data_IF_266684739949
#
_entry.id   IF_266684739949
#
_cell.length_a   1.000
_cell.length_b   1.000
_cell.length_c   1.000
_cell.angle_alpha   90.00
_cell.angle_beta   90.00
_cell.angle_gamma   90.00
#
_symmetry.space_group_name_H-M   'P 1'
#
loop_
_entity.id
_entity.type
_entity.pdbx_description
1 polymer ?
#
# COMPACT_ATOMS: atom_id res chain seq x y z
N UNK A 1 5.89 9.88 -29.29
CA UNK A 1 7.06 9.71 -29.28
C UNK A 1 7.48 8.49 -30.35
N UNK A 2 8.56 8.26 -31.26
CA UNK A 2 8.68 6.77 -32.27
C UNK A 2 9.59 6.33 -31.46
N UNK A 3 9.99 5.23 -31.22
CA UNK A 3 10.95 4.12 -31.35
C UNK A 3 11.74 4.04 -31.75
N UNK A 4 13.01 4.28 -31.75
CA UNK A 4 14.24 4.38 -32.79
C UNK A 4 15.38 2.94 -32.66
N UNK A 5 15.01 2.27 -30.87
CA UNK A 5 15.94 1.44 -31.06
C UNK A 5 15.34 0.70 -29.54
N UNK A 6 15.74 -0.77 -29.56
CA UNK A 6 15.36 -1.59 -28.48
C UNK A 6 16.07 -2.47 -27.76
N UNK A 7 16.91 -2.46 -27.07
CA UNK A 7 17.78 -3.71 -26.11
C UNK A 7 17.13 -4.17 -25.36
N UNK A 8 17.54 -5.82 -25.37
CA UNK A 8 17.30 -6.86 -23.93
C UNK A 8 18.67 -7.17 -24.19
N UNK A 9 19.25 -7.56 -23.02
CA UNK A 9 20.47 -7.84 -22.41
C UNK A 9 19.97 -8.86 -20.96
N UNK A 10 20.29 -9.91 -21.34
CA UNK A 10 20.00 -10.71 -19.96
C UNK A 10 21.14 -11.35 -19.58
N UNK A 11 21.47 -11.71 -18.04
CA UNK A 11 22.29 -12.50 -17.13
C UNK A 11 21.42 -13.72 -16.85
N UNK A 12 21.36 -14.65 -17.59
CA UNK A 12 21.24 -16.02 -16.63
C UNK A 12 22.20 -17.28 -16.30
N UNK A 13 23.20 -16.88 -16.26
CA UNK A 13 24.28 -17.50 -15.78
C UNK A 13 24.46 -17.56 -14.28
N UNK A 14 24.88 -18.57 -13.88
CA UNK A 14 25.04 -18.47 -12.40
C UNK A 14 24.32 -17.18 -11.20
N UNK A 15 22.85 -17.56 -11.48
CA UNK A 15 22.14 -16.72 -11.10
C UNK A 15 21.14 -17.29 -9.82
N UNK A 16 21.47 -18.48 -9.65
CA UNK A 16 20.62 -19.36 -9.39
C UNK A 16 20.18 -19.22 -7.77
N UNK A 17 20.71 -18.28 -6.99
CA UNK A 17 20.14 -18.09 -5.47
C UNK A 17 19.70 -16.19 -5.82
N UNK A 18 18.80 -15.83 -4.48
CA UNK A 18 18.40 -14.64 -4.38
C UNK A 18 19.56 -13.46 -4.34
N UNK A 19 20.28 -13.98 -3.61
CA UNK A 19 21.27 -12.78 -3.52
C UNK A 19 22.49 -12.82 -4.62
N UNK A 20 22.46 -13.54 -5.46
CA UNK A 20 23.62 -13.50 -6.55
C UNK A 20 22.59 -12.70 -7.93
N UNK A 21 21.68 -12.66 -7.71
CA UNK A 21 20.81 -12.06 -8.71
C UNK A 21 21.16 -10.62 -8.01
N UNK A 22 20.57 -9.97 -6.48
CA UNK A 22 20.52 -9.02 -6.22
C UNK A 22 22.07 -8.53 -6.31
N UNK A 23 23.06 -8.99 -6.29
CA UNK A 23 24.18 -8.60 -6.37
C UNK A 23 24.95 -7.97 -7.73
N UNK A 24 24.24 -8.88 -9.19
CA UNK A 24 24.68 -8.48 -10.67
C UNK A 24 23.46 -7.55 -10.87
N UNK A 25 22.32 -7.43 -10.02
CA UNK A 25 21.21 -6.26 -10.49
C UNK A 25 22.25 -5.00 -10.02
N UNK A 26 22.60 -5.11 -8.55
CA UNK A 26 23.43 -3.96 -8.04
C UNK A 26 24.69 -3.29 -8.90
N UNK A 27 25.70 -4.35 -9.28
CA UNK A 27 26.51 -4.57 -10.42
C UNK A 27 26.10 -3.42 -11.70
N UNK A 28 25.16 -4.08 -12.51
CA UNK A 28 24.46 -3.39 -13.56
C UNK A 28 24.47 -1.82 -13.25
N UNK A 29 23.33 -1.87 -12.08
CA UNK A 29 22.79 -0.51 -12.04
C UNK A 29 24.25 0.16 -11.51
N UNK A 30 25.20 0.19 -11.04
CA UNK A 30 26.27 1.06 -10.90
C UNK A 30 27.19 1.67 -11.92
N UNK A 31 26.85 0.56 -13.01
CA UNK A 31 27.41 0.83 -14.48
C UNK A 31 26.77 2.44 -15.22
N UNK A 32 25.34 2.04 -14.67
CA UNK A 32 24.35 2.83 -15.38
C UNK A 32 24.39 4.17 -14.59
N UNK A 33 24.58 3.94 -13.07
CA UNK A 33 24.88 5.21 -12.05
C UNK A 33 26.59 5.99 -12.83
N UNK A 34 26.91 5.01 -12.62
CA UNK A 34 28.30 5.80 -13.28
C UNK A 34 28.26 6.81 -14.79
N UNK A 35 27.44 5.91 -16.13
CA UNK A 35 27.27 6.32 -16.73
C UNK A 35 26.47 7.97 -16.80
N UNK A 36 25.16 7.63 -15.79
CA UNK A 36 24.67 9.10 -15.45
C UNK A 36 25.56 10.03 -14.92
N UNK A 37 26.44 10.02 -14.11
CA UNK A 37 27.47 10.53 -13.26
C UNK A 37 28.43 11.21 -14.07
N UNK A 38 28.83 10.38 -15.48
CA UNK A 38 29.45 10.83 -16.61
C UNK A 38 29.02 12.01 -17.37
N UNK A 39 27.91 12.14 -17.00
CA UNK A 39 26.78 13.20 -17.68
C UNK A 39 26.73 14.51 -17.30
N UNK A 40 27.12 14.34 -16.22
CA UNK A 40 27.33 15.51 -15.11
C UNK A 40 26.09 15.85 -14.28
N UNK A 41 24.97 14.59 -13.95
CA UNK A 41 23.90 14.53 -12.68
C UNK A 41 24.68 14.46 -11.13
N UNK A 42 23.96 15.35 -10.65
CA UNK A 42 24.61 15.77 -9.30
C UNK A 42 24.12 14.36 -8.52
N UNK A 43 23.02 13.68 -8.82
CA UNK A 43 22.04 12.73 -8.21
C UNK A 43 21.79 11.57 -8.89
N UNK A 44 21.84 10.49 -8.66
CA UNK A 44 21.63 9.66 -9.20
C UNK A 44 20.42 8.64 -8.62
N UNK A 45 19.78 9.38 -7.79
CA UNK A 45 18.26 9.32 -7.70
C UNK A 45 17.19 10.48 -7.87
N UNK A 46 16.14 10.00 -7.50
CA UNK A 46 14.70 10.53 -7.91
C UNK A 46 15.08 11.78 -9.43
N UNK A 47 14.88 12.89 -9.59
CA UNK A 47 14.74 13.86 -10.83
C UNK A 47 16.08 14.36 -10.37
N UNK A 48 15.99 14.99 -11.91
CA UNK A 48 17.58 15.81 -11.91
C UNK A 48 17.80 16.51 -13.65
N UNK A 49 19.22 17.35 -13.34
CA UNK A 49 19.40 17.73 -14.55
C UNK A 49 20.63 17.27 -15.20
N UNK A 50 21.13 17.09 -16.45
CA UNK A 50 22.64 16.74 -16.60
C UNK A 50 22.98 17.61 -17.86
N UNK A 51 24.16 17.46 -18.16
CA UNK A 51 24.96 18.62 -19.03
C UNK A 51 25.16 17.92 -21.10
N UNK A 52 24.16 17.92 -21.22
CA UNK A 52 24.19 17.10 -22.88
C UNK A 52 25.16 17.77 -23.64
N UNK A 53 25.96 17.25 -24.50
CA UNK A 53 27.10 17.12 -25.27
C UNK A 53 26.66 18.72 -26.14
N UNK A 54 25.64 18.39 -26.57
CA UNK A 54 25.11 19.64 -27.45
C UNK A 54 24.59 20.77 -26.90
N UNK A 55 24.22 21.08 -25.71
CA UNK A 55 23.71 21.88 -25.47
C UNK A 55 22.02 21.83 -25.10
N UNK A 56 21.71 20.72 -25.48
CA UNK A 56 20.09 20.08 -25.24
C UNK A 56 19.67 20.28 -24.09
N UNK A 57 18.43 20.98 -23.70
CA UNK A 57 18.21 21.19 -22.29
C UNK A 57 17.51 19.66 -21.96
N UNK A 58 18.38 19.21 -20.99
CA UNK A 58 18.86 17.67 -20.40
C UNK A 58 18.32 17.48 -18.95
N UNK A 59 16.98 16.54 -18.64
CA UNK A 59 16.76 16.06 -17.95
C UNK A 59 16.49 14.46 -17.34
N UNK A 60 16.89 13.77 -16.23
CA UNK A 60 16.88 12.44 -16.09
C UNK A 60 15.63 12.60 -14.82
N UNK A 61 15.20 11.13 -14.75
CA UNK A 61 14.02 10.60 -13.64
C UNK A 61 14.71 9.08 -13.62
N UNK A 62 14.83 8.95 -11.83
CA UNK A 62 15.46 8.02 -11.93
C UNK A 62 14.10 6.72 -10.95
N UNK A 63 13.32 6.03 -11.25
CA UNK A 63 12.65 5.10 -10.34
C UNK A 63 12.58 3.59 -10.01
N UNK A 64 12.88 3.82 -9.03
CA UNK A 64 13.32 2.52 -8.09
C UNK A 64 11.79 1.60 -7.75
N UNK A 65 11.49 0.74 -7.65
CA UNK A 65 10.40 -0.11 -7.29
C UNK A 65 10.88 -1.50 -6.88
N UNK A 66 10.86 -2.16 -5.26
CA UNK A 66 11.00 -3.29 -5.21
C UNK A 66 9.58 -3.99 -4.60
N UNK A 67 9.84 -5.68 -4.84
CA UNK A 67 8.39 -6.34 -4.86
C UNK A 67 9.41 -7.57 -3.81
N UNK A 68 9.27 -7.46 -3.05
CA UNK A 68 10.03 -9.10 -2.02
C UNK A 68 11.14 -8.99 -2.53
N UNK A 69 11.98 -9.78 -2.92
CA UNK A 69 13.19 -9.97 -3.51
C UNK A 69 13.73 -9.88 -4.47
N UNK A 70 12.32 -9.24 -5.74
CA UNK A 70 12.32 -8.66 -7.29
C UNK A 70 12.72 -7.49 -7.20
N UNK A 71 13.21 -7.05 -7.66
CA UNK A 71 13.77 -5.34 -7.70
C UNK A 71 13.47 -4.45 -9.39
N UNK A 72 13.19 -3.90 -9.70
CA UNK A 72 12.93 -3.49 -11.23
C UNK A 72 13.17 -1.51 -10.75
N UNK A 73 14.40 -1.11 -11.13
CA UNK A 73 15.24 0.23 -11.34
C UNK A 73 15.29 0.75 -12.67
N UNK A 74 15.06 1.91 -13.15
CA UNK A 74 14.78 2.43 -14.08
C UNK A 74 15.40 3.90 -14.55
N UNK A 75 16.45 3.97 -14.80
CA UNK A 75 16.83 5.91 -15.19
C UNK A 75 16.38 6.27 -16.96
N UNK A 76 15.63 7.50 -16.87
CA UNK A 76 14.70 7.90 -17.91
C UNK A 76 15.77 8.74 -18.08
N UNK A 77 16.46 9.22 -19.28
CA UNK A 77 16.68 10.93 -19.65
C UNK A 77 16.28 11.24 -20.74
N UNK A 78 15.79 12.64 -20.66
CA UNK A 78 14.92 13.45 -21.77
C UNK A 78 15.92 14.14 -21.95
N UNK A 79 16.45 14.64 -23.57
CA UNK A 79 16.85 15.44 -23.89
C UNK A 79 16.13 16.40 -25.37
N UNK A 80 15.78 17.58 -24.95
CA UNK A 80 14.96 18.61 -26.31
C UNK A 80 16.43 19.87 -26.51
N UNK A 81 16.53 19.78 -27.79
CA UNK A 81 17.09 20.07 -28.79
C UNK A 81 16.63 21.37 -29.14
N UNK A 82 17.48 22.47 -29.14
CA UNK A 82 17.35 24.04 -29.77
C UNK A 82 16.25 24.18 -30.74
N UNK A 83 16.31 23.01 -31.27
CA UNK A 83 15.41 22.53 -32.48
C UNK A 83 14.31 22.04 -32.54
N UNK A 84 13.47 21.54 -30.93
CA UNK A 84 12.49 21.05 -30.69
C UNK A 84 12.34 19.78 -30.71
N UNK A 85 13.25 19.16 -31.27
CA UNK A 85 13.28 17.30 -30.83
C UNK A 85 13.55 16.94 -29.58
N UNK A 86 13.09 15.74 -28.84
CA UNK A 86 12.54 15.36 -27.94
C UNK A 86 13.62 14.07 -27.98
N UNK A 87 14.55 13.74 -27.66
CA UNK A 87 15.25 12.55 -27.36
C UNK A 87 14.68 11.64 -25.82
N UNK A 88 14.22 10.32 -26.03
CA UNK A 88 14.52 9.95 -24.80
C UNK A 88 15.01 8.36 -24.60
N UNK A 89 16.11 8.38 -23.90
CA UNK A 89 16.70 7.26 -23.40
C UNK A 89 16.60 6.54 -22.11
N UNK A 90 15.87 5.28 -22.12
CA UNK A 90 15.65 4.95 -20.98
C UNK A 90 16.12 3.33 -20.54
N UNK A 91 16.58 3.24 -19.43
CA UNK A 91 17.88 2.39 -19.28
C UNK A 91 17.11 1.32 -17.78
N UNK A 92 16.42 0.38 -17.78
CA UNK A 92 16.47 -0.53 -16.67
C UNK A 92 17.15 -1.57 -16.54
N UNK A 93 17.21 -2.00 -14.87
CA UNK A 93 17.63 -3.10 -14.58
C UNK A 93 15.84 -3.74 -14.06
N UNK A 94 16.15 -4.76 -14.02
CA UNK A 94 15.02 -5.79 -13.40
C UNK A 94 16.05 -7.04 -12.93
N UNK A 95 16.02 -7.27 -11.56
CA UNK A 95 16.41 -8.08 -10.73
C UNK A 95 15.01 -9.25 -10.62
N UNK A 96 14.79 -10.42 -11.51
CA UNK A 96 13.56 -11.50 -11.76
C UNK A 96 13.53 -12.59 -10.67
N UNK A 97 12.79 -13.54 -10.98
CA UNK A 97 12.99 -14.79 -9.97
C UNK A 97 13.81 -15.51 -10.89
N UNK A 98 14.72 -15.70 -11.85
CA UNK A 98 15.75 -16.84 -12.44
C UNK A 98 16.80 -15.92 -13.15
N UNK A 99 16.79 -14.66 -13.77
CA UNK A 99 17.41 -13.57 -14.37
C UNK A 99 17.61 -12.20 -13.74
N UNK A 100 18.71 -11.65 -14.42
CA UNK A 100 18.75 -10.12 -14.16
C UNK A 100 19.22 -10.02 -15.56
N UNK A 101 17.70 -8.66 -15.93
CA UNK A 101 17.40 -7.97 -17.15
C UNK A 101 17.65 -6.84 -17.33
N UNK A 102 18.56 -6.26 -18.26
CA UNK A 102 18.54 -4.42 -18.91
C UNK A 102 17.93 -4.77 -19.91
N UNK A 103 16.76 -3.65 -19.93
CA UNK A 103 16.02 -3.55 -21.39
C UNK A 103 16.35 -1.76 -21.11
N UNK A 104 16.15 -1.51 -22.40
CA UNK A 104 17.11 -0.11 -23.34
C UNK A 104 15.95 0.17 -24.42
N UNK A 105 15.48 1.44 -23.97
CA UNK A 105 14.43 2.13 -25.38
C UNK A 105 15.04 3.36 -25.88
N UNK A 106 15.57 3.61 -26.89
CA UNK A 106 15.61 4.97 -27.34
C UNK A 106 15.02 5.47 -28.44
N UNK A 107 13.62 6.77 -28.08
CA UNK A 107 12.49 7.27 -28.56
C UNK A 107 13.35 8.85 -29.27
N UNK A 108 12.39 9.17 -30.27
CA UNK A 108 12.32 10.72 -30.85
C UNK A 108 11.13 11.12 -30.90
N UNK A 109 11.04 12.46 -30.80
CA UNK A 109 9.69 13.00 -30.89
C UNK A 109 10.00 14.14 -31.47
N UNK A 110 8.75 15.22 -31.21
CA UNK A 110 9.25 16.79 -31.23
C UNK A 110 8.08 17.50 -30.09
N UNK A 111 8.62 18.41 -29.36
CA UNK A 111 7.48 19.21 -28.81
C UNK A 111 6.69 20.26 -29.35
N UNK A 112 7.38 20.37 -31.00
CA UNK A 112 6.43 20.88 -31.46
C UNK A 112 5.25 20.41 -32.52
N UNK A 113 3.95 21.13 -32.42
CA UNK A 113 2.65 20.36 -32.99
C UNK A 113 2.62 20.73 -34.57
N UNK A 114 4.02 19.70 -35.25
CA UNK A 114 4.26 20.07 -36.41
C UNK A 114 4.30 18.56 -37.28
N UNK A 115 3.67 18.58 -38.35
CA UNK A 115 3.55 17.02 -39.35
C UNK A 115 4.99 17.26 -40.13
N UNK A 116 6.27 16.58 -39.90
CA UNK A 116 7.28 16.41 -40.23
C UNK A 116 8.07 15.16 -40.01
N UNK A 117 8.74 14.88 -41.14
CA UNK A 117 9.82 13.83 -41.17
C UNK A 117 10.69 14.12 -40.12
N UNK A 118 10.90 13.37 -38.71
CA UNK A 118 11.93 13.21 -38.10
C UNK A 118 12.71 11.89 -38.87
N UNK A 119 14.11 12.99 -39.05
CA UNK A 119 15.68 11.83 -39.50
C UNK A 119 16.61 11.86 -38.15
N UNK A 120 16.57 10.49 -37.93
CA UNK A 120 17.72 10.06 -37.23
C UNK A 120 18.34 9.48 -37.40
N UNK A 121 19.79 9.07 -36.65
CA UNK A 121 20.56 8.04 -37.19
C UNK A 121 21.11 7.33 -35.77
N UNK A 122 19.92 6.64 -35.10
CA UNK A 122 20.19 6.10 -33.67
C UNK A 122 21.86 5.44 -33.89
N UNK A 123 22.81 5.84 -33.10
CA UNK A 123 23.92 5.02 -32.65
C UNK A 123 23.41 4.20 -31.07
N UNK A 124 24.47 2.86 -31.14
CA UNK A 124 24.39 1.99 -29.58
C UNK A 124 24.71 3.21 -28.53
N UNK A 125 24.27 3.42 -28.04
CA UNK A 125 23.95 4.07 -26.18
C UNK A 125 25.50 3.39 -25.65
N UNK A 126 26.53 3.98 -25.39
CA UNK A 126 27.51 4.29 -24.36
C UNK A 126 26.85 3.21 -23.34
N UNK A 127 26.47 3.48 -22.73
CA UNK A 127 25.91 2.77 -21.56
C UNK A 127 26.12 1.20 -22.24
N UNK A 128 25.49 0.68 -23.12
CA UNK A 128 24.97 -0.31 -23.42
C UNK A 128 26.55 -1.02 -23.95
N UNK A 129 27.23 -0.33 -24.78
CA UNK A 129 28.44 -1.14 -24.82
C UNK A 129 29.38 -1.23 -23.38
N UNK A 130 29.24 -0.08 -22.53
CA UNK A 130 29.62 -0.25 -20.89
C UNK A 130 29.04 -1.93 -20.33
N UNK A 131 27.92 -1.52 -20.32
CA UNK A 131 27.09 -3.52 -19.85
C UNK A 131 27.58 -4.39 -20.50
N UNK A 132 27.78 -4.72 -21.44
CA UNK A 132 28.36 -5.50 -22.30
C UNK A 132 30.10 -5.90 -21.97
N UNK A 133 30.80 -4.69 -21.80
CA UNK A 133 31.92 -4.60 -21.61
C UNK A 133 32.14 -5.72 -19.52
N UNK A 134 31.28 -5.61 -19.71
CA UNK A 134 30.81 -6.19 -17.86
C UNK A 134 31.10 -7.69 -18.36
N UNK A 135 32.29 -8.13 -17.32
CA UNK A 135 32.41 -9.85 -17.30
C UNK A 135 31.47 -10.56 -17.23
N UNK A 136 31.49 -12.11 -17.54
CA UNK A 136 29.92 -12.59 -17.62
C UNK A 136 29.06 -13.17 -19.24
N UNK A 137 28.67 -13.97 -19.23
CA UNK A 137 27.99 -13.94 -21.01
C UNK A 137 26.71 -13.45 -20.56
N UNK A 138 26.61 -12.46 -21.77
CA UNK A 138 24.83 -11.66 -22.26
C UNK A 138 24.35 -12.31 -23.57
N UNK A 139 23.02 -12.24 -22.78
CA UNK A 139 22.36 -13.03 -23.96
C UNK A 139 20.96 -11.42 -24.19
N UNK A 140 20.66 -12.56 -25.77
CA UNK A 140 18.86 -12.23 -25.86
C UNK A 140 18.19 -13.41 -26.18
N UNK A 141 17.52 -13.55 -25.60
CA UNK A 141 17.02 -14.96 -25.51
C UNK A 141 17.42 -16.17 -25.26
N UNK A 142 17.77 -17.30 -27.08
CA UNK A 142 18.54 -17.85 -26.68
C UNK A 142 20.15 -17.79 -27.58
N UNK A 143 20.22 -16.28 -27.65
CA UNK A 143 21.43 -16.15 -28.31
C UNK A 143 22.31 -15.23 -27.36
N UNK A 144 23.77 -15.67 -27.49
CA UNK A 144 24.76 -15.58 -26.85
C UNK A 144 25.56 -14.00 -27.27
N UNK A 145 24.84 -13.11 -26.99
CA UNK A 145 25.51 -11.12 -27.29
C UNK A 145 27.07 -11.36 -27.69
N UNK A 146 27.68 -10.93 -28.53
CA UNK A 146 29.01 -10.75 -28.59
C UNK A 146 29.42 -9.75 -29.24
N UNK A 147 30.77 -9.54 -28.96
CA UNK A 147 31.37 -8.43 -29.95
C UNK A 147 31.67 -8.57 -31.52
N UNK A 148 32.59 -7.89 -32.23
CA UNK A 148 33.22 -8.62 -33.22
C UNK A 148 33.99 -10.55 -33.59
N UNK A 149 33.67 -11.13 -33.51
CA UNK A 149 34.24 -12.63 -33.75
C UNK A 149 35.01 -12.59 -35.09
N UNK A 150 36.21 -13.03 -35.47
CA UNK A 150 36.88 -13.75 -36.68
C UNK A 150 36.53 -15.48 -36.64
N UNK A 151 36.53 -15.07 -37.49
CA UNK A 151 35.93 -17.08 -38.16
C UNK A 151 37.33 -17.21 -39.41
N UNK A 152 38.16 -17.49 -39.35
CA UNK A 152 38.91 -18.27 -40.16
C UNK A 152 38.89 -19.55 -40.28
N UNK A 153 39.28 -20.23 -41.64
CA UNK A 153 39.33 -21.44 -41.82
C UNK A 153 38.03 -21.75 -42.09
N UNK A 154 37.78 -22.80 -43.46
CA UNK A 154 36.64 -24.09 -43.55
C UNK A 154 35.99 -24.37 -42.34
N UNK A 155 36.73 -25.34 -40.98
CA UNK A 155 35.81 -25.36 -40.36
C UNK A 155 35.24 -24.40 -39.44
N UNK A 156 35.82 -23.02 -38.94
CA UNK A 156 35.21 -22.66 -38.32
C UNK A 156 33.76 -21.93 -39.32
N UNK A 157 33.64 -21.59 -40.34
CA UNK A 157 33.02 -21.08 -41.48
C UNK A 157 31.50 -22.15 -41.56
N UNK A 158 31.81 -23.26 -41.20
CA UNK A 158 30.93 -24.05 -41.59
C UNK A 158 29.60 -24.37 -39.95
N UNK A 159 30.80 -24.20 -38.52
CA UNK A 159 30.36 -23.69 -37.63
C UNK A 159 29.47 -22.48 -37.55
N UNK A 160 29.89 -21.43 -38.20
CA UNK A 160 29.63 -20.50 -38.33
C UNK A 160 28.24 -20.45 -39.13
N UNK A 161 27.66 -21.25 -40.17
CA UNK A 161 26.76 -21.30 -41.01
C UNK A 161 25.80 -22.40 -40.41
N UNK A 162 26.01 -23.12 -39.32
CA UNK A 162 25.44 -23.84 -38.61
C UNK A 162 24.50 -23.09 -37.73
N UNK A 163 25.21 -22.09 -37.11
CA UNK A 163 24.41 -20.81 -36.27
C UNK A 163 23.86 -20.03 -36.55
N UNK A 164 24.00 -19.74 -38.17
CA UNK A 164 23.04 -18.87 -39.26
C UNK A 164 21.99 -19.65 -39.10
N UNK A 165 21.68 -20.54 -39.42
CA UNK A 165 20.71 -21.83 -39.65
C UNK A 165 20.25 -21.93 -38.37
N UNK A 166 20.40 -21.87 -37.10
CA UNK A 166 19.70 -22.12 -35.31
C UNK A 166 18.13 -21.61 -35.25
N UNK A 167 17.00 -22.03 -35.62
CA UNK A 167 16.14 -21.36 -35.28
C UNK A 167 15.74 -20.86 -34.39
N UNK A 168 16.42 -21.34 -33.02
CA UNK A 168 16.54 -20.22 -32.06
C UNK A 168 17.24 -19.37 -31.36
N UNK A 169 17.67 -18.82 -32.52
CA UNK A 169 18.80 -17.58 -32.54
C UNK A 169 17.82 -16.76 -32.64
N UNK A 170 17.90 -15.26 -31.80
CA UNK A 170 16.91 -14.37 -31.71
C UNK A 170 17.54 -13.01 -32.44
N UNK A 171 18.31 -12.69 -31.94
CA UNK A 171 19.17 -12.05 -33.00
C UNK A 171 20.17 -11.81 -34.30
N UNK A 172 19.49 -10.20 -35.17
CA UNK A 172 20.76 -11.12 -36.43
C UNK A 172 22.15 -10.80 -36.41
N UNK A 173 22.62 -11.52 -37.57
CA UNK A 173 23.93 -12.07 -37.70
C UNK A 173 24.52 -10.92 -38.45
N UNK A 174 25.74 -10.14 -38.72
CA UNK A 174 26.09 -9.26 -39.29
C UNK A 174 27.38 -10.10 -40.23
N UNK A 175 27.42 -10.64 -41.42
CA UNK A 175 28.68 -11.00 -42.01
C UNK A 175 29.56 -9.75 -42.70
N UNK A 176 30.77 -9.62 -42.70
CA UNK A 176 31.75 -9.28 -43.38
C UNK A 176 32.85 -10.22 -43.61
N UNK A 177 32.81 -10.42 -44.83
CA UNK A 177 33.84 -11.13 -45.96
C UNK A 177 35.04 -10.44 -46.34
N UNK A 178 36.17 -10.84 -46.02
CA UNK A 178 37.26 -10.32 -46.18
C UNK A 178 37.72 -10.75 -47.21
N UNK A 179 38.80 -10.34 -48.31
CA UNK A 179 39.68 -10.48 -48.84
C UNK A 179 41.44 -10.20 -48.79
N UNK A 180 42.39 -11.08 -48.79
CA UNK A 180 43.39 -11.09 -48.40
C UNK A 180 43.74 -10.45 -47.15
N UNK A 181 43.00 -11.28 -46.37
CA UNK A 181 42.60 -10.12 -44.93
C UNK A 181 42.01 -8.64 -44.21
N UNK A 182 41.19 -8.39 -45.39
CA UNK A 182 41.72 -7.14 -45.62
C UNK A 182 39.82 -7.00 -46.07
N UNK A 183 39.33 -5.76 -45.35
CA UNK A 183 37.46 -5.64 -45.48
C UNK A 183 37.52 -4.66 -46.72
N UNK A 184 36.35 -4.87 -47.24
CA UNK A 184 36.30 -3.75 -49.05
C UNK A 184 36.01 -2.60 -48.74
N UNK A 185 35.65 -1.89 -46.85
CA UNK A 185 36.08 -0.60 -46.80
C UNK A 185 36.80 -1.01 -45.70
N UNK A 186 37.87 0.21 -45.30
CA UNK A 186 38.67 -0.25 -44.08
C UNK A 186 37.75 0.02 -42.52
N UNK A 187 37.76 -1.21 -41.69
CA UNK A 187 37.74 -1.17 -40.40
C UNK A 187 36.12 -1.13 -40.40
N UNK A 188 35.29 -1.91 -41.43
CA UNK A 188 33.99 -1.55 -41.80
C UNK A 188 33.21 -2.87 -40.88
N UNK A 189 33.75 -3.85 -40.45
CA UNK A 189 33.84 -4.96 -39.43
C UNK A 189 33.74 -4.40 -38.09
N UNK A 190 34.52 -3.47 -37.83
CA UNK A 190 34.84 -3.42 -36.72
C UNK A 190 33.77 -2.07 -36.18
N UNK A 191 33.97 -0.98 -37.54
CA UNK A 191 32.72 -0.11 -37.12
C UNK A 191 30.96 -0.58 -36.65
N UNK A 192 30.67 -1.70 -38.03
CA UNK A 192 29.40 -2.22 -37.56
C UNK A 192 29.35 -2.99 -36.02
N UNK A 193 30.34 -3.54 -35.39
CA UNK A 193 30.14 -4.53 -34.34
C UNK A 193 29.93 -3.25 -33.37
N UNK A 194 30.54 -2.39 -33.58
CA UNK A 194 30.73 -1.08 -32.83
C UNK A 194 29.04 -0.78 -32.61
N UNK A 195 28.64 -0.32 -33.45
CA UNK A 195 27.54 0.15 -33.83
C UNK A 195 26.20 -0.16 -33.75
N UNK A 196 26.51 -2.03 -33.58
CA UNK A 196 25.32 -2.81 -33.91
C UNK A 196 25.17 -3.71 -32.34
N UNK A 197 26.37 -3.10 -31.35
CA UNK A 197 26.47 -4.06 -29.73
C UNK A 197 24.87 -3.76 -29.54
N UNK A 198 24.43 -5.34 -28.69
CA UNK A 198 23.26 -5.06 -28.05
C UNK A 198 22.07 -5.81 -28.91
N UNK A 199 22.53 -5.47 -30.65
CA UNK A 199 20.95 -5.63 -31.53
C UNK A 199 21.52 -6.65 -32.34
N UNK A 200 22.96 -7.32 -33.01
CA UNK A 200 23.31 -7.82 -33.94
C UNK A 200 24.68 -8.24 -33.46
N UNK A 201 24.59 -9.55 -33.62
CA UNK A 201 26.14 -10.06 -33.33
C UNK A 201 27.31 -9.69 -34.68
N UNK A 202 28.06 -9.66 -35.15
CA UNK A 202 29.24 -9.35 -35.82
C UNK A 202 30.13 -10.20 -36.33
N UNK A 203 30.27 -10.60 -37.05
CA UNK A 203 31.43 -11.89 -37.84
C UNK A 203 31.88 -11.34 -39.16
N UNK A 204 33.57 -11.34 -38.88
CA UNK A 204 34.19 -11.41 -39.94
C UNK A 204 34.77 -12.70 -40.58
N UNK A 205 34.76 -12.87 -41.65
CA UNK A 205 34.88 -14.53 -42.26
C UNK A 205 35.97 -13.79 -43.11
N UNK A 206 36.95 -14.99 -43.09
CA UNK A 206 37.99 -14.98 -44.51
C UNK A 206 37.32 -15.72 -45.47
N UNK A 207 38.25 -15.62 -46.77
CA UNK A 207 37.66 -16.60 -47.66
C UNK A 207 37.30 -18.40 -47.74
N UNK A 208 38.27 -18.65 -47.12
CA UNK A 208 37.98 -20.16 -46.80
C UNK A 208 36.28 -20.72 -45.78
N UNK A 209 36.37 -19.52 -44.58
CA UNK A 209 35.11 -19.41 -43.74
C UNK A 209 33.92 -18.96 -45.26
N UNK A 210 34.30 -18.11 -45.75
CA UNK A 210 33.12 -17.50 -47.07
C UNK A 210 32.88 -18.83 -48.12
N UNK A 211 33.54 -19.65 -48.29
CA UNK A 211 33.52 -20.92 -49.11
C UNK A 211 32.42 -22.04 -48.16
N UNK A 212 32.85 -21.87 -46.48
CA UNK A 212 32.26 -22.88 -45.98
C UNK A 212 31.10 -22.25 -46.33
N UNK A 213 30.51 -21.63 -45.95
CA UNK A 213 29.17 -20.75 -45.52
C UNK A 213 28.26 -21.15 -46.82
N UNK A 214 29.25 -21.07 -48.23
CA UNK A 214 28.59 -21.58 -49.23
C UNK A 214 27.69 -22.31 -49.45
N UNK A 215 28.77 -23.83 -49.20
CA UNK A 215 28.03 -25.44 -49.14
C UNK A 215 27.10 -25.69 -48.27
N UNK A 216 27.18 -24.81 -47.00
CA UNK A 216 25.86 -25.02 -45.83
C UNK A 216 25.39 -23.90 -46.78
N UNK A 217 24.88 -22.61 -46.70
CA UNK A 217 23.88 -22.03 -46.93
C UNK A 217 23.18 -22.17 -48.21
N UNK A 218 24.15 -22.47 -49.01
CA UNK A 218 24.14 -22.25 -50.89
C UNK A 218 24.25 -20.94 -51.37
N UNK A 219 24.79 -21.08 -52.75
CA UNK A 219 24.90 -19.42 -53.28
C UNK A 219 24.09 -18.45 -52.71
N UNK A 220 22.71 -18.42 -53.20
CA UNK A 220 21.79 -17.70 -52.77
C UNK A 220 22.16 -16.86 -51.60
N UNK A 221 22.62 -17.41 -50.75
CA UNK A 221 22.57 -16.76 -49.15
C UNK A 221 24.02 -16.74 -48.80
N UNK A 222 24.89 -16.89 -49.21
CA UNK A 222 26.53 -16.92 -49.18
C UNK A 222 27.06 -15.50 -48.84
N UNK A 223 27.68 -15.24 -48.08
CA UNK A 223 28.97 -13.93 -47.93
C UNK A 223 29.85 -13.54 -48.36
N UNK A 224 30.61 -13.57 -50.10
CA UNK A 224 32.02 -13.66 -50.21
C UNK A 224 32.22 -12.50 -50.61
N UNK A 225 33.88 -12.29 -50.98
CA UNK A 225 34.34 -11.74 -51.97
C UNK A 225 34.26 -9.97 -51.33
N UNK A 226 34.48 -9.95 -50.21
CA UNK A 226 34.19 -8.58 -49.95
C UNK A 226 32.83 -8.47 -49.20
N UNK A 227 31.89 -8.94 -49.45
CA UNK A 227 30.37 -8.63 -49.08
C UNK A 227 29.95 -8.12 -47.54
N UNK A 228 29.06 -7.39 -47.16
CA UNK A 228 28.54 -7.45 -46.04
C UNK A 228 26.45 -8.34 -46.50
N UNK A 229 26.48 -9.45 -45.50
CA UNK A 229 25.14 -9.42 -45.54
C UNK A 229 24.48 -9.54 -43.93
N UNK A 230 23.70 -9.66 -44.03
CA UNK A 230 22.85 -9.60 -43.08
C UNK A 230 21.31 -10.44 -43.18
N UNK A 231 21.97 -11.24 -41.64
CA UNK A 231 20.71 -12.62 -41.91
C UNK A 231 20.33 -12.23 -40.50
N UNK A 232 19.20 -12.64 -40.92
CA UNK A 232 17.38 -12.38 -39.59
C UNK A 232 17.68 -14.20 -39.03
N UNK A 233 17.37 -13.61 -38.00
CA UNK A 233 16.54 -15.08 -37.07
C UNK A 233 15.75 -15.48 -37.88
N UNK A 234 15.85 -16.87 -37.98
CA UNK A 234 14.79 -18.37 -37.81
C UNK A 234 15.09 -18.40 -39.59
N UNK A 235 16.44 -18.28 -40.33
CA UNK A 235 16.73 -18.59 -41.82
C UNK A 235 16.35 -20.26 -41.90
N UNK A 236 15.79 -20.29 -42.76
CA UNK A 236 15.16 -21.06 -43.69
C UNK A 236 16.20 -22.01 -44.99
N UNK A 237 16.90 -23.27 -45.48
CA UNK A 237 17.90 -23.20 -46.43
C UNK A 237 16.84 -23.08 -47.56
N UNK A 238 15.39 -22.96 -47.72
CA UNK A 238 15.13 -21.85 -49.19
C UNK A 238 14.25 -20.82 -48.99
N UNK A 239 14.82 -19.93 -47.73
CA UNK A 239 14.15 -18.42 -47.95
C UNK A 239 14.60 -17.66 -48.55
N UNK A 240 13.69 -16.70 -48.56
CA UNK A 240 14.14 -15.60 -49.94
C UNK A 240 15.59 -15.10 -49.55
N UNK A 241 16.61 -14.92 -50.64
CA UNK A 241 17.31 -14.26 -50.64
C UNK A 241 17.57 -12.67 -49.92
N UNK A 242 16.71 -12.11 -50.59
CA UNK A 242 16.59 -10.61 -50.44
C UNK A 242 16.16 -10.25 -48.92
N UNK A 243 15.39 -10.91 -48.59
CA UNK A 243 14.90 -10.89 -46.95
C UNK A 243 16.51 -10.59 -45.79
N UNK A 244 17.24 -11.13 -46.41
CA UNK A 244 18.39 -10.97 -46.18
C UNK A 244 19.63 -10.38 -46.66
N UNK A 245 19.72 -9.40 -46.54
CA UNK A 245 19.97 -8.15 -47.70
C UNK A 245 21.72 -8.41 -48.24
N UNK A 246 22.52 -8.12 -49.35
CA UNK A 246 23.66 -8.43 -49.44
C UNK A 246 23.94 -7.09 -49.44
N UNK A 247 25.00 -6.96 -49.64
CA UNK A 247 25.62 -5.73 -50.14
C UNK A 247 27.25 -6.05 -50.91
N UNK A 248 27.67 -6.62 -52.22
CA UNK A 248 28.80 -6.71 -52.47
C UNK A 248 30.09 -6.00 -52.78
N UNK A 249 30.79 -6.16 -52.90
CA UNK A 249 32.10 -5.37 -52.16
C UNK A 249 32.29 -4.13 -53.90
N UNK A 250 31.40 -4.75 -55.32
CA UNK A 250 31.43 -3.39 -56.25
C UNK A 250 30.63 -2.70 -55.38
N UNK A 251 29.15 -2.88 -54.64
CA UNK A 251 28.09 -2.15 -54.45
C UNK A 251 28.93 -1.56 -53.13
N UNK A 252 29.51 -1.38 -52.56
CA UNK A 252 29.98 -0.86 -51.65
C UNK A 252 30.85 -0.22 -51.20
N UNK A 253 31.76 -0.32 -52.45
CA UNK A 253 33.05 1.12 -53.59
C UNK A 253 32.48 1.90 -54.42
N UNK A 254 31.45 1.84 -54.89
CA UNK A 254 30.37 1.92 -55.57
C UNK A 254 29.63 3.43 -54.58
N UNK A 255 29.12 3.44 -53.51
CA UNK A 255 28.34 3.97 -52.78
C UNK A 255 28.64 5.40 -52.40
N UNK A 256 29.92 5.89 -52.17
CA UNK A 256 30.52 7.14 -52.98
C UNK A 256 32.09 7.56 -53.24
N UNK A 257 32.62 8.37 -54.29
CA UNK A 257 33.93 8.02 -54.54
C UNK A 257 34.61 8.40 -53.13
N UNK A 258 34.72 8.65 -52.35
CA UNK A 258 35.50 8.47 -50.88
C UNK A 258 34.99 8.07 -49.79
N UNK A 259 36.03 6.64 -49.74
CA UNK A 259 36.02 5.55 -48.81
C UNK A 259 35.82 5.68 -47.37
N UNK A 260 35.63 7.02 -47.01
CA UNK A 260 35.08 7.29 -45.73
C UNK A 260 33.87 7.85 -45.75
N UNK A 261 33.26 8.15 -46.72
CA UNK A 261 31.89 8.38 -46.87
C UNK A 261 31.21 7.55 -47.04
N UNK A 262 31.29 6.64 -48.15
CA UNK A 262 31.40 5.41 -48.27
C UNK A 262 30.56 4.42 -47.08
N UNK A 263 31.50 4.42 -46.10
CA UNK A 263 32.02 4.02 -44.71
C UNK A 263 30.44 3.84 -43.64
N UNK A 264 30.74 5.58 -43.88
CA UNK A 264 29.61 6.17 -43.00
C UNK A 264 27.98 6.13 -43.90
N UNK A 265 27.91 5.90 -45.09
CA UNK A 265 26.82 5.83 -45.51
C UNK A 265 26.76 4.15 -45.59
N UNK A 266 27.43 3.28 -45.54
CA UNK A 266 26.46 1.65 -45.26
C UNK A 266 26.47 1.34 -43.79
N UNK A 267 27.20 2.13 -43.00
CA UNK A 267 26.78 2.41 -41.41
C UNK A 267 25.88 2.94 -41.00
N UNK A 268 25.15 4.01 -41.50
CA UNK A 268 23.85 4.25 -41.28
C UNK A 268 22.69 3.18 -41.69
N UNK A 269 23.00 2.61 -42.81
CA UNK A 269 22.17 1.91 -44.30
C UNK A 269 21.99 0.74 -43.10
N UNK A 270 22.91 -0.16 -42.61
CA UNK A 270 22.95 -1.08 -41.83
C UNK A 270 22.18 -0.92 -40.59
N UNK A 271 22.82 0.12 -39.83
CA UNK A 271 21.83 0.49 -38.80
C UNK A 271 20.90 1.05 -38.24
N UNK A 272 20.39 1.61 -39.70
CA UNK A 272 18.87 1.61 -39.88
C UNK A 272 17.60 1.09 -39.50
N UNK A 273 18.44 -0.37 -40.53
CA UNK A 273 17.79 -1.35 -41.14
C UNK A 273 17.68 -2.33 -39.58
N UNK A 274 18.78 -2.37 -38.86
CA UNK A 274 18.73 -3.28 -37.90
C UNK A 274 18.27 -3.00 -36.86
N UNK A 275 18.35 -1.34 -35.79
CA UNK A 275 17.61 -0.59 -35.16
C UNK A 275 16.09 -0.21 -35.04
N UNK A 276 15.91 -0.21 -36.54
CA UNK A 276 14.34 -0.48 -36.76
C UNK A 276 13.47 -1.73 -36.35
N UNK A 277 13.96 -2.79 -37.16
CA UNK A 277 13.74 -3.97 -36.58
C UNK A 277 14.17 -4.52 -34.67
N UNK A 278 14.85 -3.86 -34.23
CA UNK A 278 15.03 -4.12 -32.70
C UNK A 278 13.79 -3.52 -32.09
N UNK A 279 13.65 -1.93 -32.44
CA UNK A 279 12.46 -0.94 -32.03
C UNK A 279 11.00 -1.89 -32.39
N UNK A 280 10.98 -2.54 -33.60
CA UNK A 280 9.31 -3.12 -33.71
C UNK A 280 9.78 -4.10 -33.03
N UNK A 281 10.68 -5.40 -32.75
CA UNK A 281 10.54 -6.30 -32.37
C UNK A 281 10.93 -6.69 -31.02
N UNK A 282 11.41 -5.70 -30.28
CA UNK A 282 11.77 -6.15 -28.94
C UNK A 282 10.78 -5.86 -28.04
N UNK A 283 10.27 -6.76 -27.82
CA UNK A 283 9.15 -6.50 -26.31
C UNK A 283 9.84 -6.25 -24.60
N UNK A 284 9.22 -5.40 -24.05
CA UNK A 284 9.66 -5.46 -22.69
C UNK A 284 9.32 -6.70 -21.73
N UNK A 285 10.17 -6.96 -20.88
CA UNK A 285 10.03 -8.32 -20.00
C UNK A 285 8.83 -8.21 -19.14
N UNK A 286 7.78 -9.17 -19.56
CA UNK A 286 6.43 -8.57 -18.70
C UNK A 286 6.99 -9.39 -16.67
N UNK A 287 7.92 -9.40 -16.71
CA UNK A 287 8.32 -9.40 -15.22
C UNK A 287 8.55 -7.83 -14.66
N UNK A 288 8.87 -6.88 -15.59
CA UNK A 288 9.19 -5.24 -14.88
C UNK A 288 7.61 -5.07 -15.15
N UNK A 289 6.21 -5.36 -15.72
CA UNK A 289 5.22 -5.12 -15.35
C UNK A 289 4.56 -5.86 -14.49
N UNK A 290 5.01 -7.05 -14.06
CA UNK A 290 4.33 -7.84 -13.41
C UNK A 290 5.02 -6.85 -11.50
N UNK A 291 6.19 -6.25 -11.46
CA UNK A 291 7.08 -6.09 -9.88
C UNK A 291 6.37 -4.61 -10.00
N UNK A 292 5.78 -3.72 -10.92
CA UNK A 292 5.61 -2.38 -11.28
C UNK A 292 4.01 -2.56 -10.50
N UNK A 293 3.51 -3.59 -11.69
CA UNK A 293 1.84 -3.91 -10.57
C UNK A 293 1.33 -4.12 -9.33
N UNK A 294 2.84 -5.02 -9.14
CA UNK A 294 2.90 -5.72 -7.47
C UNK A 294 2.77 -4.58 -6.36
N UNK A 295 4.15 -3.74 -6.81
CA UNK A 295 4.35 -2.33 -6.21
C UNK A 295 3.18 -1.34 -5.77
N UNK A 296 2.09 -1.13 -7.09
CA UNK A 296 1.33 -0.45 -6.57
C UNK A 296 0.10 -0.34 -6.45
N UNK A 297 -0.24 -2.20 -6.36
CA UNK A 297 -0.96 -2.91 -5.58
C UNK A 297 -0.95 -2.55 -4.16
N UNK A 298 0.15 -3.06 -3.74
CA UNK A 298 0.80 -2.48 -2.02
C UNK A 298 0.83 -1.46 -1.58
N UNK A 299 1.09 -0.42 -2.29
CA UNK A 299 1.07 0.82 -2.27
C UNK A 299 -0.50 1.73 -1.72
N UNK A 300 -1.64 1.12 -2.99
CA UNK A 300 -2.63 1.67 -3.04
C UNK A 300 -3.40 0.90 -1.85
N UNK A 301 -2.97 -0.38 -1.31
CA UNK A 301 -3.58 -1.00 -0.42
C UNK A 301 -2.96 -0.06 1.19
N UNK A 302 -1.82 0.43 1.50
CA UNK A 302 -0.94 0.99 2.44
C UNK A 302 -2.10 2.45 1.96
N UNK A 303 -2.37 3.18 1.19
CA UNK A 303 -2.90 4.21 1.34
C UNK A 303 -4.36 4.49 2.00
N UNK A 304 -4.94 3.20 0.99
CA UNK A 304 -6.54 2.78 1.62
C UNK A 304 -6.28 2.39 2.86
N UNK A 305 -5.64 1.84 3.24
CA UNK A 305 -5.40 1.61 5.12
C UNK A 305 -5.33 2.37 5.97
N UNK A 306 -4.31 3.85 5.35
CA UNK A 306 -4.16 5.03 6.30
C UNK A 306 -5.40 5.95 6.31
N UNK A 307 -6.24 5.98 4.84
CA UNK A 307 -7.52 6.54 4.71
C UNK A 307 -8.64 6.12 5.56
N UNK A 308 -8.64 4.73 5.86
CA UNK A 308 -9.46 4.26 6.39
C UNK A 308 -9.08 4.80 8.04
N UNK A 309 -7.76 4.71 8.36
CA UNK A 309 -7.58 5.20 9.65
C UNK A 309 -7.52 6.57 9.67
N UNK A 310 -7.77 7.23 9.11
CA UNK A 310 -8.03 8.74 9.14
C UNK A 310 -9.61 9.13 9.19
N UNK A 311 -10.07 7.82 8.78
CA UNK A 311 -12.05 8.16 8.73
C UNK A 311 -12.00 8.15 10.42
N UNK A 312 -11.60 6.88 10.58
CA UNK A 312 -11.12 6.26 12.25
C UNK A 312 -11.12 7.90 13.42
N UNK A 313 -10.28 8.16 13.23
CA UNK A 313 -9.61 8.93 13.74
C UNK A 313 -10.35 10.33 13.67
N UNK A 314 -11.04 10.81 12.61
CA UNK A 314 -11.96 11.84 12.82
C UNK A 314 -13.60 11.21 13.31
N UNK A 315 -13.95 10.22 13.01
CA UNK A 315 -14.92 9.91 13.92
C UNK A 315 -14.94 9.82 15.06
N UNK A 316 -13.34 9.11 16.26
CA UNK A 316 -12.94 9.24 17.68
C UNK A 316 -13.26 11.25 17.49
N UNK A 317 -12.52 11.58 17.50
CA UNK A 317 -12.73 13.11 17.56
C UNK A 317 -14.02 13.59 17.48
N UNK A 318 -15.10 13.44 17.04
CA UNK A 318 -16.50 13.63 16.33
C UNK A 318 -16.61 13.49 17.95
N UNK A 319 -16.61 12.27 18.50
CA UNK A 319 -17.11 11.38 19.60
C UNK A 319 -17.06 12.48 21.13
N UNK A 320 -15.64 12.59 20.77
CA UNK A 320 -14.98 13.11 21.77
C UNK A 320 -15.42 14.42 22.14
N UNK A 321 -15.78 15.30 21.39
CA UNK A 321 -16.14 16.86 21.28
C UNK A 321 -17.87 16.67 21.63
N UNK A 322 -18.56 15.74 21.04
CA UNK A 322 -20.08 15.23 21.73
C UNK A 322 -19.53 14.99 22.87
N UNK A 323 -19.08 14.00 23.40
CA UNK A 323 -19.02 13.65 24.92
C UNK A 323 -18.75 15.05 25.64
N UNK A 324 -18.06 15.88 25.44
CA UNK A 324 -16.84 16.82 26.14
C UNK A 324 -18.61 18.02 26.50
N UNK A 325 -19.24 17.80 24.85
CA UNK A 325 -20.47 19.25 25.04
C UNK A 325 -21.69 18.65 26.27
N UNK A 326 -21.91 17.17 25.90
CA UNK A 326 -22.84 16.54 27.05
C UNK A 326 -22.03 16.60 28.42
N UNK A 327 -21.04 16.19 28.83
CA UNK A 327 -20.32 16.21 29.69
C UNK A 327 -20.59 18.04 30.35
N UNK A 328 -19.97 19.32 30.09
CA UNK A 328 -20.71 20.39 30.07
C UNK A 328 -21.88 21.00 30.49
N UNK A 329 -23.10 20.28 29.51
CA UNK A 329 -24.32 20.39 29.99
C UNK A 329 -24.91 19.54 30.99
N UNK A 330 -24.51 18.90 31.44
CA UNK A 330 -24.54 18.17 32.72
C UNK A 330 -24.02 18.87 33.67
N UNK A 331 -22.82 19.53 33.69
CA UNK A 331 -22.19 20.75 34.44
C UNK A 331 -23.42 21.46 35.41
N UNK A 332 -23.98 22.29 33.90
CA UNK A 332 -24.66 23.30 33.71
C UNK A 332 -25.95 23.09 34.86
N UNK A 333 -26.49 21.78 34.19
CA UNK A 333 -27.54 21.59 34.95
C UNK A 333 -27.62 20.99 36.23
N UNK A 334 -26.09 20.31 36.59
CA UNK A 334 -26.21 20.04 38.17
C UNK A 334 -26.15 21.53 38.97
N UNK A 335 -25.56 22.88 38.54
CA UNK A 335 -25.61 23.68 38.69
C UNK A 335 -26.56 24.89 39.24
N UNK A 336 -27.44 24.81 37.92
CA UNK A 336 -29.11 24.87 38.25
C UNK A 336 -30.23 24.27 39.23
N UNK A 337 -29.39 22.78 39.67
CA UNK A 337 -30.71 21.99 40.55
C UNK A 337 -29.87 22.22 41.75
N UNK A 338 -28.56 22.38 41.93
CA UNK A 338 -28.27 23.16 43.00
C UNK A 338 -28.72 24.64 43.56
N UNK A 339 -28.90 25.59 42.58
CA UNK A 339 -29.67 26.54 42.47
C UNK A 339 -31.07 26.52 43.12
N UNK A 340 -31.76 25.49 42.35
CA UNK A 340 -33.26 25.14 42.87
C UNK A 340 -33.29 24.70 43.74
N UNK A 341 -32.50 23.71 44.49
CA UNK A 341 -32.44 22.95 45.94
C UNK A 341 -32.11 23.75 46.83
N UNK A 342 -31.22 24.75 46.84
CA UNK A 342 -30.88 25.97 48.05
C UNK A 342 -32.02 27.04 47.95
N UNK A 343 -33.06 26.85 46.73
CA UNK A 343 -34.13 28.14 47.08
C UNK A 343 -35.26 26.92 47.75
N UNK A 344 -35.25 25.82 47.42
CA UNK A 344 -36.36 25.07 47.76
C UNK A 344 -36.03 25.20 49.19
N UNK A 345 -34.75 24.93 49.63
CA UNK A 345 -34.84 24.77 51.23
C UNK A 345 -35.22 25.96 51.87
N UNK A 346 -34.58 26.73 51.25
CA UNK A 346 -34.96 28.35 51.79
C UNK A 346 -36.74 28.60 51.89
N UNK A 347 -37.24 28.01 50.73
CA UNK A 347 -38.92 28.37 51.15
C UNK A 347 -39.43 27.49 52.21
N UNK A 348 -38.41 26.11 51.90
CA UNK A 348 -39.03 25.52 53.22
C UNK A 348 -38.97 26.02 54.67
N UNK A 349 -37.71 26.49 54.83
CA UNK A 349 -37.44 27.15 55.66
C UNK A 349 -38.90 28.45 56.47
N UNK A 350 -38.73 29.17 55.10
CA UNK A 350 -39.79 30.35 55.41
C UNK A 350 -41.06 29.43 56.27
N UNK A 351 -42.02 28.37 55.55
CA UNK A 351 -42.93 27.85 55.19
C UNK A 351 -43.11 27.42 56.92
N UNK A 352 -41.81 26.43 57.42
CA UNK A 352 -41.83 26.35 58.99
C UNK A 352 -41.61 27.43 59.89
N UNK A 353 -41.35 28.32 59.49
CA UNK A 353 -41.01 29.82 60.33
C UNK A 353 -43.07 30.08 60.85
N UNK A 354 -43.34 30.00 59.08
CA UNK A 354 -45.20 30.78 59.23
C UNK A 354 -45.91 29.63 59.84
N UNK A 355 -45.74 28.19 59.55
CA UNK A 355 -46.66 27.39 60.47
C UNK A 355 -46.49 27.21 62.18
N UNK A 356 -44.89 27.51 62.04
CA UNK A 356 -44.55 27.91 63.67
C UNK A 356 -44.99 28.88 64.43
N UNK A 357 -45.45 30.16 63.35
CA UNK A 357 -45.63 31.44 63.79
C UNK A 357 -48.00 31.37 63.97
N UNK A 358 -48.17 30.91 62.76
CA UNK A 358 -50.03 30.69 62.87
C UNK A 358 -50.05 29.37 63.74
N UNK A 359 -49.02 28.39 64.25
CA UNK A 359 -49.74 27.34 65.50
C UNK A 359 -49.68 28.67 67.26
N UNK A 360 -48.40 29.57 67.09
CA UNK A 360 -48.36 30.03 68.14
C UNK A 360 -49.71 31.20 68.76
N UNK A 361 -50.03 31.61 67.06
CA UNK A 361 -51.11 32.60 66.94
C UNK A 361 -52.55 31.77 67.32
N UNK A 362 -52.91 30.51 66.78
CA UNK A 362 -53.63 29.49 67.39
C UNK A 362 -53.80 29.34 68.59
N UNK A 363 -52.54 29.50 69.60
CA UNK A 363 -52.36 28.55 70.55
C UNK A 363 -53.15 30.22 71.79
N UNK A 364 -52.59 31.32 71.46
CA UNK A 364 -53.46 32.67 71.65
C UNK A 364 -54.77 32.56 71.44
N UNK A 365 -55.07 32.75 70.53
CA UNK A 365 -56.30 32.59 70.22
C UNK A 365 -57.73 31.73 70.79
N UNK A 366 -56.83 30.75 71.11
CA UNK A 366 -57.67 29.25 72.13
C UNK A 366 -57.40 29.86 73.88
N UNK A 367 -56.54 30.70 73.91
CA UNK A 367 -56.52 31.33 75.65
C UNK A 367 -57.03 32.60 75.38
N UNK A 368 -57.54 33.17 74.19
CA UNK A 368 -58.27 34.41 74.51
C UNK A 368 -59.75 34.04 74.23
N UNK A 369 -59.94 32.93 73.66
CA UNK A 369 -61.42 32.06 73.78
C UNK A 369 -61.77 31.52 74.88
N UNK A 370 -60.63 30.94 75.45
CA UNK A 370 -60.42 30.67 77.11
C UNK A 370 -60.49 31.63 78.05
N UNK A 371 -60.50 32.61 77.83
CA UNK A 371 -60.90 34.35 78.78
C UNK A 371 -62.46 34.62 78.56
N UNK A 372 -63.13 34.25 77.60
CA UNK A 372 -64.78 34.85 77.30
C UNK A 372 -65.41 33.84 77.73
N UNK A 373 -65.55 32.77 78.57
CA UNK A 373 -66.14 31.75 79.22
C UNK A 373 -65.56 31.54 80.12
N UNK A 374 -66.56 32.03 81.71
CA UNK A 374 -65.63 31.41 82.93
C UNK A 374 -67.26 30.43 82.76
N UNK A 375 -66.82 29.33 83.06
CA UNK A 375 -66.89 28.28 84.48
C UNK A 375 -67.12 26.37 83.74
N UNK A 376 -66.42 25.58 85.04
CA UNK A 376 -66.03 24.84 84.29
C UNK A 376 -66.35 23.23 84.44
N UNK A 377 -65.92 22.47 83.44
CA UNK A 377 -65.89 21.18 84.22
C UNK A 377 -65.41 20.55 83.05
N UNK A 378 -64.73 19.21 83.93
CA UNK A 378 -64.77 17.75 83.05
C UNK A 378 -63.14 17.56 82.48
N UNK A 379 -61.98 16.89 82.94
CA UNK A 379 -61.59 16.23 82.20
C UNK A 379 -62.13 14.97 81.05
N UNK A 380 -61.74 14.74 80.03
CA UNK A 380 -61.64 13.27 79.21
C UNK A 380 -60.08 13.10 78.73
N UNK A 381 -59.44 12.77 78.73
CA UNK A 381 -57.98 12.02 78.54
C UNK A 381 -58.62 10.97 77.13
N UNK A 382 -58.08 10.49 76.51
CA UNK A 382 -57.99 9.44 75.16
C UNK A 382 -57.50 10.38 73.81
N UNK A 383 -56.18 8.93 73.15
CA UNK A 383 -55.28 7.98 73.93
C UNK A 383 -54.16 8.34 73.97
N UNK A 384 -53.44 8.16 74.37
CA UNK A 384 -51.94 8.43 74.28
C UNK A 384 -51.67 7.32 73.07
N UNK A 385 -50.98 7.51 72.04
CA UNK A 385 -49.79 6.94 71.09
C UNK A 385 -49.29 6.62 72.12
N UNK A 386 -49.18 4.88 71.99
CA UNK A 386 -48.14 3.99 73.37
C UNK A 386 -46.94 4.67 73.00
N UNK A 387 -46.59 5.08 74.22
CA UNK A 387 -45.05 5.59 74.40
C UNK A 387 -44.16 4.61 73.50
N UNK A 388 -43.25 5.79 72.61
CA UNK A 388 -41.94 5.63 71.93
C UNK A 388 -40.85 4.00 72.55
N UNK A 389 -41.32 3.92 74.14
CA UNK A 389 -40.36 3.10 74.84
C UNK A 389 -40.98 1.71 74.58
N UNK A 390 -42.27 1.07 74.05
CA UNK A 390 -41.92 -0.37 73.58
C UNK A 390 -41.50 -0.81 72.06
N UNK A 391 -41.62 0.35 71.38
CA UNK A 391 -40.99 -0.06 70.08
C UNK A 391 -39.98 -0.50 70.06
N UNK A 392 -38.83 -0.28 70.70
CA UNK A 392 -37.39 -0.89 70.48
C UNK A 392 -37.09 -2.26 71.99
N UNK A 393 -38.05 -2.83 72.25
CA UNK A 393 -37.76 -3.81 73.37
C UNK A 393 -37.16 -4.74 72.44
N UNK A 394 -36.60 -5.44 72.48
CA UNK A 394 -36.13 -7.22 71.48
C UNK A 394 -37.51 -7.71 71.67
N UNK A 395 -37.77 -8.83 70.83
CA UNK A 395 -38.94 -9.42 71.09
C UNK A 395 -38.61 -10.55 72.25
N UNK A 396 -39.52 -11.01 73.20
CA UNK A 396 -39.49 -12.04 73.78
C UNK A 396 -40.03 -13.76 73.22
N UNK A 397 -39.10 -14.60 73.67
CA UNK A 397 -39.67 -15.78 73.04
C UNK A 397 -41.15 -16.44 73.19
N UNK A 398 -41.76 -16.47 72.12
CA UNK A 398 -43.42 -16.53 72.05
C UNK A 398 -43.85 -15.46 71.65
N UNK A 399 -43.42 -14.24 71.30
CA UNK A 399 -44.19 -12.92 70.92
C UNK A 399 -44.49 -12.77 69.84
N UNK A 400 -45.85 -12.19 69.50
CA UNK A 400 -46.25 -11.87 68.39
C UNK A 400 -46.71 -10.76 68.15
N UNK A 401 -45.75 -10.19 67.19
CA UNK A 401 -45.77 -8.83 66.02
C UNK A 401 -45.81 -8.87 65.00
N UNK A 402 -46.13 -7.60 64.71
CA UNK A 402 -47.15 -7.31 63.36
C UNK A 402 -46.12 -5.91 62.74
N UNK A 403 -46.49 -6.39 61.09
CA UNK A 403 -45.24 -4.93 60.35
C UNK A 403 -46.01 -4.49 59.35
N UNK A 404 -46.01 -3.11 58.89
CA UNK A 404 -46.53 -3.29 57.72
C UNK A 404 -45.41 -2.74 57.40
N UNK A 405 -45.48 -3.00 55.62
CA UNK A 405 -44.72 -2.73 54.26
C UNK A 405 -44.82 -1.09 53.77
N UNK A 406 -43.60 -0.14 54.31
CA UNK A 406 -44.21 1.64 54.13
C UNK A 406 -43.82 1.70 52.37
N UNK A 407 -42.69 0.91 52.26
CA UNK A 407 -42.07 0.66 50.88
C UNK A 407 -40.93 -0.27 50.58
N UNK A 408 -40.32 -0.52 49.20
CA UNK A 408 -39.39 -1.23 48.97
C UNK A 408 -38.06 -0.76 48.53
N UNK A 409 -36.92 -1.03 48.60
CA UNK A 409 -35.95 -1.20 48.16
C UNK A 409 -35.42 -2.24 47.30
N UNK A 410 -34.33 -2.02 46.38
CA UNK A 410 -33.56 -2.87 45.83
C UNK A 410 -33.69 -4.21 46.95
N UNK A 411 -32.77 -4.31 47.40
CA UNK A 411 -32.78 -5.16 48.57
C UNK A 411 -33.35 -5.63 49.40
N UNK A 412 -33.94 -4.96 49.86
CA UNK A 412 -34.88 -5.06 51.18
C UNK A 412 -36.25 -4.62 51.32
N UNK A 413 -37.33 -4.81 52.39
CA UNK A 413 -38.53 -4.06 52.13
C UNK A 413 -38.16 -3.20 53.66
N UNK A 414 -39.01 -1.75 53.60
CA UNK A 414 -38.83 -1.26 54.69
C UNK A 414 -40.33 -1.54 55.33
N UNK A 415 -39.70 -1.56 57.23
CA UNK A 415 -41.16 -2.43 57.69
C UNK A 415 -41.61 -1.32 59.25
N UNK A 416 -42.49 -1.30 59.34
CA UNK A 416 -42.78 -0.65 60.43
C UNK A 416 -43.67 -1.77 61.47
N UNK A 417 -43.26 -1.16 62.81
CA UNK A 417 -44.63 -2.09 63.56
C UNK A 417 -45.80 -1.30 63.75
N UNK A 418 -46.90 -2.14 63.48
CA UNK A 418 -48.09 -1.88 63.35
C UNK A 418 -48.59 -2.85 64.66
N UNK A 419 -50.19 -2.36 65.19
CA UNK A 419 -51.39 -3.20 65.32
C UNK A 419 -51.66 -4.31 64.61
N UNK A 420 -52.49 -5.14 65.39
CA UNK A 420 -52.90 -6.56 64.65
C UNK A 420 -53.93 -5.98 63.39
N UNK A 421 -53.61 -5.97 61.99
CA UNK A 421 -54.58 -6.06 61.22
C UNK A 421 -56.28 -6.82 61.27
N UNK A 422 -56.52 -7.57 62.38
CA UNK A 422 -58.04 -8.25 62.87
C UNK A 422 -58.12 -9.34 61.83
N UNK A 423 -57.95 -9.45 60.91
CA UNK A 423 -58.15 -10.50 59.60
C UNK A 423 -57.16 -11.84 59.88
N UNK A 424 -57.60 -13.05 59.87
CA UNK A 424 -57.90 -14.54 59.96
C UNK A 424 -56.67 -15.04 58.74
N UNK A 425 -56.53 -14.11 57.64
CA UNK A 425 -56.63 -14.77 56.36
C UNK A 425 -54.71 -14.90 56.47
N UNK A 426 -53.96 -15.44 57.24
CA UNK A 426 -52.73 -15.45 57.09
C UNK A 426 -52.00 -16.64 56.42
N UNK A 427 -51.05 -16.50 55.71
CA UNK A 427 -50.52 -17.21 54.70
C UNK A 427 -49.22 -17.42 54.98
N UNK A 428 -48.36 -18.64 55.07
CA UNK A 428 -47.09 -18.55 55.05
C UNK A 428 -45.92 -18.01 53.68
N UNK A 429 -44.71 -17.47 54.42
CA UNK A 429 -44.38 -16.83 53.43
C UNK A 429 -42.66 -17.41 52.99
N UNK A 430 -42.56 -18.69 52.20
CA UNK A 430 -41.50 -19.02 52.67
C UNK A 430 -40.29 -18.20 50.95
N UNK A 431 -40.70 -17.45 50.69
CA UNK A 431 -39.97 -16.85 49.44
C UNK A 431 -40.21 -15.07 49.42
N UNK A 432 -40.45 -14.69 50.69
CA UNK A 432 -40.17 -13.24 50.91
C UNK A 432 -38.72 -13.09 52.08
N UNK A 433 -37.86 -12.63 50.65
CA UNK A 433 -36.44 -12.78 51.18
C UNK A 433 -36.27 -11.43 51.64
N UNK A 434 -36.99 -10.17 50.40
CA UNK A 434 -36.71 -8.96 50.98
C UNK A 434 -37.15 -7.94 52.34
N UNK A 435 -38.27 -9.24 52.65
CA UNK A 435 -39.44 -8.86 54.05
C UNK A 435 -38.51 -9.24 55.05
N UNK A 436 -37.77 -10.32 55.02
CA UNK A 436 -36.80 -10.93 55.94
C UNK A 436 -35.44 -10.12 56.06
N UNK A 437 -34.99 -9.42 54.55
CA UNK A 437 -34.21 -9.28 55.07
C UNK A 437 -34.51 -7.55 55.73
N UNK A 438 -35.65 -6.82 55.41
CA UNK A 438 -36.33 -5.40 56.42
C UNK A 438 -36.27 -5.77 57.72
N UNK A 439 -37.15 -7.14 57.86
CA UNK A 439 -36.90 -7.61 59.26
C UNK A 439 -35.65 -7.48 60.33
N UNK A 440 -35.23 -8.43 59.67
CA UNK A 440 -33.43 -8.22 60.63
C UNK A 440 -32.57 -7.02 60.46
N UNK A 441 -32.85 -6.06 59.09
CA UNK A 441 -32.65 -4.51 59.46
C UNK A 441 -33.45 -3.87 60.34
N UNK A 442 -34.08 -3.95 60.52
CA UNK A 442 -35.46 -2.90 61.84
C UNK A 442 -35.15 -3.51 63.13
N UNK A 443 -34.33 -4.78 63.22
CA UNK A 443 -34.38 -5.66 64.67
C UNK A 443 -32.68 -6.01 65.07
N UNK A 444 -31.84 -5.90 64.34
CA UNK A 444 -30.55 -5.87 64.23
C UNK A 444 -30.02 -7.75 64.95
N UNK A 445 -29.48 -7.65 65.64
CA UNK A 445 -29.14 -8.91 66.57
C UNK A 445 -30.64 -10.17 66.60
N UNK A 446 -31.79 -9.38 66.80
CA UNK A 446 -32.86 -10.52 67.36
C UNK A 446 -33.55 -11.04 65.84
N UNK A 447 -32.88 -11.89 64.94
CA UNK A 447 -33.25 -12.46 63.77
C UNK A 447 -33.43 -14.02 63.74
N UNK A 448 -33.94 -14.49 64.93
CA UNK A 448 -34.52 -15.55 65.56
C UNK A 448 -36.22 -15.67 65.42
N UNK A 449 -36.44 -15.83 64.23
CA UNK A 449 -38.33 -15.79 64.30
C UNK A 449 -38.68 -17.51 63.69
N UNK A 450 -39.39 -17.93 64.63
CA UNK A 450 -40.56 -19.15 64.59
C UNK A 450 -41.54 -19.32 63.15
N UNK A 451 -42.01 -18.34 62.96
CA UNK A 451 -42.69 -18.14 61.96
C UNK A 451 -42.95 -17.03 61.38
N UNK A 452 -42.56 -16.32 59.80
CA UNK A 452 -43.12 -14.99 58.97
C UNK A 452 -44.32 -15.84 58.55
N UNK A 453 -45.24 -14.94 58.47
CA UNK A 453 -46.64 -14.84 57.21
C UNK A 453 -47.05 -13.88 57.25
N UNK A 454 -47.61 -13.73 55.94
CA UNK A 454 -48.35 -12.70 55.32
C UNK A 454 -50.07 -12.39 55.41
N UNK A 455 -50.85 -11.19 55.89
CA UNK A 455 -52.29 -11.41 55.32
C UNK A 455 -52.30 -11.15 54.03
N UNK A 456 -52.87 -12.08 53.28
CA UNK A 456 -53.49 -12.11 52.34
C UNK A 456 -55.29 -10.87 51.82
N UNK A 457 -56.16 -10.28 53.36
CA UNK A 457 -56.70 -9.68 52.92
C UNK A 457 -56.35 -8.50 52.86
N UNK A 458 -54.91 -8.30 53.70
CA UNK A 458 -54.69 -6.35 53.70
C UNK A 458 -54.44 -5.74 52.09
N UNK A 459 -55.23 -4.72 51.29
CA UNK A 459 -54.58 -4.07 50.79
C UNK A 459 -53.96 -2.59 51.11
N UNK A 460 -52.90 -2.55 50.64
CA UNK A 460 -51.90 -1.49 50.52
C UNK A 460 -50.73 -1.97 51.43
N UNK A 461 -49.68 -2.42 50.46
CA UNK A 461 -48.29 -2.82 51.48
C UNK A 461 -47.95 -3.84 52.29
N UNK A 462 -49.00 -5.10 51.86
CA UNK A 462 -48.76 -6.46 53.02
C UNK A 462 -48.03 -5.74 54.26
N UNK A 463 -49.17 -6.35 55.22
CA UNK A 463 -49.29 -6.84 56.41
C UNK A 463 -48.20 -8.12 57.26
N UNK A 464 -47.62 -8.32 57.98
CA UNK A 464 -46.45 -9.24 58.26
C UNK A 464 -46.95 -9.68 59.50
N UNK A 465 -47.23 -10.74 60.13
CA UNK A 465 -47.14 -11.65 61.22
C UNK A 465 -45.71 -12.66 61.95
N UNK A 466 -45.39 -11.81 62.78
CA UNK A 466 -44.00 -12.47 63.43
C UNK A 466 -43.92 -13.36 64.22
N UNK A 467 -44.24 -14.67 64.45
CA UNK A 467 -43.77 -14.96 65.98
C UNK A 467 -41.97 -15.02 66.23
N UNK A 468 -41.97 -14.61 67.39
CA UNK A 468 -40.43 -15.34 67.63
C UNK A 468 -40.68 -16.40 68.34
#
# INVERSE_FOLDING_TARGET
>A
MQKVAAYILERTEELQWPDARRAEGDRLRAVIEAWLKSKGASSVDGTGTYAAVDGSDASYQVTTVVDGERSWRMFELSEITPEGRKFVTSVSVSVGHKNVVVFVTMEVGSVATLITRIEVDPKCPKVVRDLLAQPGGWFHGASRLRGLSRVDGFDAGDALALEIQNQDRTIPFVVVSRVDGATALPKLDEKLAQDLAGVANVYSVDEDASWALTDVLRKPLSTYGGAVRIYWPRLAGNDDPFRHQLWTATRLQGIDADPRAALDRIRRQVRTIVMRASAASVVRPGEIDDIRGTAARSEYAVLQAKASALEDLKAKASSLAEFKDIADSYAADNDTLRHELAARDTELDQLRDEVQRLEADKQALIFQLGQAKVTPEAAEVEPDAPDQDEADQPPTAGEVRFYKKTHSKPAYDVLVRVADCGHTAWQGSAKADKAKKGLARLLGEHREWKSLQHCGSCTGGGIWKVQW
#
